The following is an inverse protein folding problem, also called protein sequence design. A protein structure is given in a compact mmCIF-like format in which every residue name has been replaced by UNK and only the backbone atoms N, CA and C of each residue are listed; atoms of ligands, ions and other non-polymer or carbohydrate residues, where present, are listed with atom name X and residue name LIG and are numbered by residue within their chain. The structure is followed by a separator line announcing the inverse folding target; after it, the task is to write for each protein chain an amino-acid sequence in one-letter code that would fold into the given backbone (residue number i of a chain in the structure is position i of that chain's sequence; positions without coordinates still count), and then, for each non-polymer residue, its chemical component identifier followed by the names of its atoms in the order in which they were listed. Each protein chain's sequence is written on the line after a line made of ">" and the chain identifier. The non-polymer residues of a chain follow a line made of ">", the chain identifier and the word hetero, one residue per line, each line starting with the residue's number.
data_IF_990096925998
#
_entry.id   IF_990096925998
#
_cell.length_a   1.000
_cell.length_b   1.000
_cell.length_c   1.000
_cell.angle_alpha   90.00
_cell.angle_beta   90.00
_cell.angle_gamma   90.00
#
_symmetry.space_group_name_H-M   'P 1'
#
loop_
_entity.id
_entity.type
_entity.pdbx_description
1 polymer ?
#
# COMPACT_ATOMS: atom_id res chain seq x y z
N UNK A 1 -7.45 26.74 1.18
CA UNK A 1 -7.12 26.30 -0.06
C UNK A 1 -7.88 26.38 -1.12
N UNK A 2 -9.42 26.57 -1.29
CA UNK A 2 -10.28 27.07 -2.19
C UNK A 2 -10.91 28.18 -1.50
N UNK A 3 -11.02 28.67 -0.88
CA UNK A 3 -11.40 30.33 -0.82
C UNK A 3 -10.38 31.17 -1.86
N UNK A 4 -10.61 31.85 -2.82
CA UNK A 4 -10.31 33.06 -3.40
C UNK A 4 -10.57 33.82 -2.51
N UNK A 5 -9.58 34.97 -1.51
CA UNK A 5 -9.76 35.91 -1.07
C UNK A 5 -11.31 36.77 -1.69
N UNK A 6 -12.01 37.00 -1.28
CA UNK A 6 -13.31 37.38 -2.17
C UNK A 6 -14.64 36.66 -2.27
N UNK A 7 -14.64 35.28 -2.18
CA UNK A 7 -15.85 34.38 -2.40
C UNK A 7 -16.50 33.82 -0.84
N UNK A 8 -16.32 34.29 -0.27
CA UNK A 8 -17.20 34.05 0.82
C UNK A 8 -18.34 33.28 1.05
N UNK A 9 -18.90 31.99 0.19
CA UNK A 9 -19.97 31.10 0.39
C UNK A 9 -20.14 29.65 0.82
N UNK A 10 -18.52 29.15 0.49
CA UNK A 10 -18.46 28.03 0.75
C UNK A 10 -18.36 27.64 2.08
N UNK A 11 -19.39 26.75 3.09
CA UNK A 11 -19.25 26.34 3.90
C UNK A 11 -17.81 25.53 4.69
N UNK A 12 -17.17 25.07 3.50
CA UNK A 12 -16.21 24.06 3.57
C UNK A 12 -15.62 24.35 3.06
N UNK A 13 -13.73 24.47 3.43
CA UNK A 13 -12.55 24.27 2.77
C UNK A 13 -12.07 22.92 1.37
N UNK A 14 -12.49 23.27 0.40
CA UNK A 14 -12.85 21.97 -0.60
C UNK A 14 -11.37 21.42 -1.00
N UNK A 15 -10.11 22.32 -0.24
CA UNK A 15 -8.89 21.71 -0.91
C UNK A 15 -8.30 21.11 0.30
N UNK A 16 -8.54 21.62 1.23
CA UNK A 16 -8.35 20.78 2.78
C UNK A 16 -9.03 19.66 2.84
N UNK A 17 -10.27 19.56 2.19
CA UNK A 17 -11.06 18.48 1.77
C UNK A 17 -9.72 17.47 0.98
N UNK A 18 -9.79 17.71 -0.06
CA UNK A 18 -9.04 17.04 -1.73
C UNK A 18 -7.62 16.60 -0.69
N UNK A 19 -7.22 17.68 -0.20
CA UNK A 19 -6.03 16.87 0.44
C UNK A 19 -5.88 15.96 1.70
N UNK A 20 -6.76 15.98 2.24
CA UNK A 20 -7.38 15.28 3.65
C UNK A 20 -7.78 13.81 3.12
N UNK A 21 -8.54 13.88 1.86
CA UNK A 21 -9.51 12.76 1.20
C UNK A 21 -8.09 12.01 0.45
N UNK A 22 -7.17 13.22 -0.23
CA UNK A 22 -6.02 11.84 -0.56
C UNK A 22 -5.10 10.85 -0.06
N UNK A 23 -4.95 11.91 1.19
CA UNK A 23 -4.35 11.22 2.69
C UNK A 23 -4.90 10.28 2.83
N UNK A 24 -6.16 10.42 3.53
CA UNK A 24 -7.67 8.77 3.80
C UNK A 24 -6.95 7.31 2.61
N UNK A 25 -6.96 7.51 1.25
CA UNK A 25 -7.44 7.35 0.31
C UNK A 25 -5.80 6.52 0.71
N UNK A 26 -4.41 6.92 0.03
CA UNK A 26 -3.28 6.49 0.87
C UNK A 26 -3.14 5.88 1.91
N UNK A 27 -3.82 6.26 3.19
CA UNK A 27 -3.86 5.24 4.31
C UNK A 27 -4.73 3.85 4.27
N UNK A 28 -5.49 4.18 3.59
CA UNK A 28 -6.22 3.15 3.38
C UNK A 28 -5.76 1.73 1.90
N UNK A 29 -4.90 2.51 1.12
CA UNK A 29 -4.11 1.76 0.30
C UNK A 29 -2.96 1.02 1.38
N UNK A 30 -2.27 1.65 2.21
CA UNK A 30 -1.62 0.53 2.97
C UNK A 30 -1.52 0.15 4.35
N UNK A 31 -2.52 0.34 4.91
CA UNK A 31 -3.42 0.48 6.23
C UNK A 31 -3.87 -1.02 6.08
N UNK A 32 -4.40 -1.81 5.06
CA UNK A 32 -4.45 -3.17 4.96
C UNK A 32 -3.37 -4.16 4.84
N UNK A 33 -2.67 -3.65 4.23
CA UNK A 33 -0.99 -4.91 4.67
C UNK A 33 -0.72 -5.24 5.72
N UNK A 34 -1.25 -5.00 7.06
CA UNK A 34 -1.66 -5.80 8.15
C UNK A 34 -2.75 -6.85 7.74
N UNK A 35 -3.52 -6.81 7.60
CA UNK A 35 -4.70 -7.82 7.14
C UNK A 35 -4.20 -9.09 6.08
N UNK A 36 -3.85 -8.33 5.37
CA UNK A 36 -3.40 -8.93 3.45
C UNK A 36 -1.96 -9.87 4.18
N UNK A 37 -1.21 -9.39 4.82
CA UNK A 37 -0.21 -10.68 5.41
C UNK A 37 -0.64 -11.15 6.43
N UNK A 38 -1.34 -10.75 7.29
CA UNK A 38 -1.50 -12.03 8.38
C UNK A 38 -2.68 -12.89 7.73
N UNK A 39 -3.38 -12.97 6.91
CA UNK A 39 -3.99 -14.13 5.89
C UNK A 39 -3.19 -14.79 5.39
N UNK A 40 -2.41 -14.02 4.68
CA UNK A 40 -1.41 -15.21 3.92
C UNK A 40 -0.47 -15.98 4.79
N UNK A 41 0.25 -14.93 6.27
CA UNK A 41 0.51 -15.74 7.44
C UNK A 41 0.29 -17.12 7.65
N UNK A 42 -1.65 -17.00 7.72
CA UNK A 42 -2.31 -17.84 8.27
C UNK A 42 -2.24 -19.27 7.36
N UNK A 43 -2.63 -18.68 6.20
CA UNK A 43 -2.29 -19.85 4.64
C UNK A 43 -1.02 -20.51 5.27
N UNK A 44 0.55 -20.23 5.56
CA UNK A 44 1.76 -20.80 4.96
C UNK A 44 1.44 -21.54 7.08
N UNK A 45 0.86 -21.46 7.57
CA UNK A 45 0.98 -21.86 8.86
C UNK A 45 -0.08 -23.11 8.92
N UNK A 46 -0.82 -23.24 8.41
CA UNK A 46 -1.96 -23.93 7.83
C UNK A 46 -1.42 -25.11 7.19
N UNK A 47 -0.93 -25.05 6.09
CA UNK A 47 -0.13 -25.65 5.36
C UNK A 47 1.54 -26.42 5.69
N UNK A 48 1.43 -25.84 6.60
CA UNK A 48 2.63 -26.44 7.82
C UNK A 48 2.40 -27.24 8.80
N UNK A 49 0.95 -26.87 9.34
CA UNK A 49 1.09 -27.05 10.63
C UNK A 49 -0.89 -28.48 10.29
N UNK A 50 -0.47 -29.61 10.05
CA UNK A 50 -1.91 -30.05 9.79
C UNK A 50 -2.72 -29.70 10.71
N UNK A 51 -2.35 -30.03 12.32
CA UNK A 51 -3.12 -29.86 13.06
C UNK A 51 -4.42 -28.41 13.54
N UNK A 52 -3.39 -27.92 12.57
CA UNK A 52 -4.19 -26.16 12.48
C UNK A 52 -5.12 -26.16 11.35
N UNK A 53 -5.11 -26.97 10.48
CA UNK A 53 -5.84 -26.62 9.25
C UNK A 53 -7.52 -26.24 9.20
N UNK A 54 -7.67 -27.10 9.98
CA UNK A 54 -9.07 -26.99 10.38
C UNK A 54 -9.38 -25.37 11.38
N UNK A 55 -8.50 -24.97 11.90
CA UNK A 55 -8.75 -23.95 12.72
C UNK A 55 -9.58 -22.59 12.63
N UNK A 56 -9.36 -22.36 10.75
CA UNK A 56 -9.99 -21.23 10.09
C UNK A 56 -9.34 -19.57 10.21
N UNK A 57 -10.95 -19.07 10.71
CA UNK A 57 -11.02 -17.76 11.26
C UNK A 57 -10.45 -17.48 12.39
N UNK A 58 -10.63 -18.05 13.47
CA UNK A 58 -9.88 -18.22 14.82
C UNK A 58 -8.56 -18.15 14.84
N UNK A 59 -7.73 -19.09 14.05
CA UNK A 59 -6.20 -19.15 14.21
C UNK A 59 -5.74 -17.40 13.06
N UNK A 60 -6.26 -17.10 12.23
CA UNK A 60 -5.75 -15.53 11.62
C UNK A 60 -6.05 -14.94 12.23
N UNK A 61 -6.97 -14.62 13.33
CA UNK A 61 -7.60 -13.82 14.16
C UNK A 61 -6.79 -13.80 15.37
N UNK A 62 -6.29 -14.61 16.14
CA UNK A 62 -5.22 -15.27 16.87
C UNK A 62 -3.63 -14.52 16.41
N UNK A 63 -3.74 -15.01 15.11
CA UNK A 63 -1.96 -14.27 14.52
C UNK A 63 -1.78 -13.15 14.32
N UNK A 64 -2.84 -12.71 13.84
CA UNK A 64 -3.15 -11.31 13.81
C UNK A 64 -3.44 -10.43 15.25
N UNK A 65 -3.82 -11.08 16.44
CA UNK A 65 -3.80 -10.33 17.53
C UNK A 65 -2.72 -10.25 18.30
N UNK A 66 -1.74 -11.55 17.41
CA UNK A 66 -0.54 -11.38 18.10
C UNK A 66 0.69 -10.39 17.50
N UNK A 67 0.55 -9.83 16.53
CA UNK A 67 1.29 -9.29 15.38
C UNK A 67 1.12 -7.72 15.52
N UNK A 68 -0.66 -7.33 15.82
CA UNK A 68 -0.55 -6.08 16.05
C UNK A 68 -0.26 -5.78 17.53
N UNK A 69 -0.25 -6.80 18.74
CA UNK A 69 0.41 -6.33 19.59
C UNK A 69 1.40 -6.08 20.16
N UNK A 70 2.53 -7.27 19.45
CA UNK A 70 3.48 -6.85 18.89
C UNK A 70 3.72 -5.48 18.35
N UNK A 71 3.33 -4.97 17.09
CA UNK A 71 3.47 -4.02 17.07
C UNK A 71 2.93 -2.67 17.25
N UNK A 72 2.07 -2.84 18.52
CA UNK A 72 1.74 -1.66 19.66
C UNK A 72 3.33 -1.56 20.42
N UNK A 73 3.65 -2.73 21.06
CA UNK A 73 4.84 -2.95 21.68
C UNK A 73 5.67 -2.35 21.65
N UNK A 74 6.51 -2.87 20.22
CA UNK A 74 7.25 -2.51 19.38
C UNK A 74 7.88 -0.96 19.08
N UNK A 75 6.17 -0.51 18.60
CA UNK A 75 6.20 0.96 18.06
C UNK A 75 6.32 2.00 19.34
N UNK A 76 5.62 1.65 20.43
CA UNK A 76 5.52 2.21 21.95
C UNK A 76 6.74 2.23 22.15
N UNK A 77 7.86 1.47 22.21
CA UNK A 77 9.22 2.09 22.54
C UNK A 77 10.19 2.79 22.16
N UNK A 78 9.32 3.02 20.98
CA UNK A 78 10.18 4.14 20.01
C UNK A 78 11.58 3.40 19.24
N UNK A 79 11.30 3.71 17.93
CA UNK A 79 12.12 3.40 16.87
C UNK A 79 13.85 4.33 16.72
N UNK A 80 14.44 4.26 18.17
CA UNK A 80 15.58 4.43 18.46
C UNK A 80 17.01 3.28 17.61
N UNK A 81 17.60 3.32 16.68
CA UNK A 81 17.76 2.75 16.11
C UNK A 81 17.69 2.57 14.74
N UNK A 82 16.73 2.93 14.05
CA UNK A 82 15.81 2.09 12.54
C UNK A 82 16.96 1.74 11.68
N UNK A 83 17.78 2.78 11.15
CA UNK A 83 18.30 2.87 9.52
C UNK A 83 19.01 1.18 9.69
N UNK A 84 19.85 1.18 11.13
CA UNK A 84 20.41 -0.10 10.52
C UNK A 84 19.75 -1.55 10.93
N UNK A 85 18.62 -1.28 11.98
CA UNK A 85 18.04 -2.25 11.66
C UNK A 85 17.39 -2.57 10.88
N UNK A 86 16.01 -1.97 9.88
CA UNK A 86 15.96 -1.85 8.87
C UNK A 86 16.76 -2.40 7.79
N UNK A 87 18.07 -2.20 7.59
CA UNK A 87 19.07 -2.32 6.94
C UNK A 87 19.09 -3.92 6.79
N UNK A 88 19.46 -4.32 8.22
CA UNK A 88 19.56 -5.92 8.40
C UNK A 88 18.40 -6.68 7.95
N UNK A 89 17.02 -6.31 8.29
CA UNK A 89 16.18 -7.10 8.01
C UNK A 89 15.67 -6.89 6.80
N UNK A 90 16.23 -5.85 5.86
CA UNK A 90 15.67 -5.61 4.20
C UNK A 90 16.83 -6.59 3.89
N UNK A 91 18.16 -7.00 4.22
CA UNK A 91 19.17 -7.96 3.80
C UNK A 91 18.99 -9.51 4.15
N UNK A 92 18.45 -9.67 5.45
CA UNK A 92 17.94 -10.77 5.99
C UNK A 92 16.56 -11.37 5.03
N UNK A 93 16.09 -10.60 4.76
CA UNK A 93 14.75 -10.43 3.47
C UNK A 93 14.95 -10.66 2.41
N UNK A 94 16.23 -10.21 1.38
CA UNK A 94 16.38 -9.92 0.28
C UNK A 94 17.26 -10.86 -0.46
N UNK A 95 18.69 -11.39 0.49
CA UNK A 95 19.22 -12.24 0.17
C UNK A 95 18.64 -13.86 -0.16
N UNK A 96 17.87 -14.09 0.78
CA UNK A 96 17.13 -15.35 0.49
C UNK A 96 16.02 -15.75 -0.85
N UNK A 97 15.79 -14.33 -0.99
CA UNK A 97 14.74 -14.08 -1.98
C UNK A 97 15.51 -14.06 -3.38
N UNK A 98 16.56 -13.44 -3.48
CA UNK A 98 17.52 -13.49 -4.26
C UNK A 98 18.04 -15.22 -4.54
N UNK A 99 18.52 -15.83 -3.78
CA UNK A 99 19.10 -17.17 -3.79
C UNK A 99 17.92 -18.31 -4.32
N UNK A 100 16.28 -17.39 -3.56
CA UNK A 100 15.68 -18.48 -4.42
C UNK A 100 15.19 -18.15 -5.62
N UNK A 101 15.37 -17.14 -6.22
CA UNK A 101 14.98 -17.15 -7.54
C UNK A 101 16.32 -17.43 -8.55
N UNK A 102 17.45 -17.40 -8.07
CA UNK A 102 18.51 -17.59 -9.00
C UNK A 102 19.22 -18.72 -9.04
N UNK A 103 18.48 -19.74 -8.25
CA UNK A 103 19.00 -21.28 -8.20
C UNK A 103 18.43 -21.89 -9.07
N UNK A 104 17.61 -22.20 -9.45
CA UNK A 104 16.68 -22.72 -10.82
C UNK A 104 17.62 -22.73 -12.31
N UNK A 105 18.60 -21.45 -11.90
CA UNK A 105 19.25 -21.51 -13.57
C UNK A 105 20.44 -22.34 -13.31
N UNK A 106 21.07 -22.96 -12.37
CA UNK A 106 22.27 -23.46 -11.70
C UNK A 106 21.73 -24.53 -11.74
N UNK A 107 20.81 -25.18 -10.88
CA UNK A 107 20.32 -26.59 -10.64
C UNK A 107 19.30 -27.37 -11.36
N UNK A 108 19.27 -26.54 -12.78
CA UNK A 108 19.01 -27.40 -13.95
C UNK A 108 16.81 -27.54 -14.05
N UNK A 109 16.26 -26.74 -12.88
CA UNK A 109 15.08 -26.91 -12.79
C UNK A 109 14.48 -25.55 -13.49
N UNK A 110 15.15 -24.58 -14.25
CA UNK A 110 14.86 -23.94 -15.21
C UNK A 110 14.66 -24.11 -16.38
N UNK A 111 13.14 -24.25 -17.10
CA UNK A 111 13.26 -24.68 -18.07
C UNK A 111 12.70 -23.90 -19.38
N UNK A 112 13.56 -23.41 -20.43
CA UNK A 112 12.78 -22.42 -21.49
C UNK A 112 11.63 -22.52 -22.25
N UNK A 113 11.28 -23.97 -22.45
CA UNK A 113 9.93 -24.31 -22.89
C UNK A 113 9.05 -23.79 -22.20
N UNK A 114 8.82 -23.65 -21.10
CA UNK A 114 7.84 -23.27 -20.21
C UNK A 114 7.56 -21.64 -20.49
N UNK A 115 8.89 -20.81 -20.79
CA UNK A 115 8.83 -19.53 -21.74
C UNK A 115 8.36 -19.70 -22.63
N UNK A 116 6.89 -19.43 -23.13
CA UNK A 116 5.92 -19.72 -24.14
C UNK A 116 6.38 -18.52 -24.84
N UNK A 117 6.15 -17.89 -26.33
CA UNK A 117 6.21 -17.05 -27.25
C UNK A 117 4.64 -16.39 -27.12
N UNK A 118 3.63 -16.71 -26.38
CA UNK A 118 2.22 -15.92 -26.04
C UNK A 118 2.48 -14.79 -25.33
N UNK A 119 1.99 -13.73 -25.80
CA UNK A 119 2.25 -12.57 -25.01
C UNK A 119 0.76 -12.47 -24.33
N UNK A 120 -0.40 -13.45 -24.67
CA UNK A 120 -1.39 -13.32 -24.30
C UNK A 120 -2.45 -14.47 -24.05
N UNK A 121 -3.23 -14.89 -22.46
CA UNK A 121 -3.84 -16.36 -23.19
C UNK A 121 -4.63 -16.61 -24.22
N UNK A 122 -4.91 -18.17 -24.64
CA UNK A 122 -5.32 -18.74 -25.90
C UNK A 122 -6.39 -17.92 -26.41
N UNK A 123 -7.36 -17.75 -24.98
CA UNK A 123 -9.14 -17.43 -25.27
C UNK A 123 -9.05 -16.03 -25.23
N UNK A 124 -8.22 -15.30 -25.26
CA UNK A 124 -7.45 -14.02 -25.44
C UNK A 124 -8.15 -13.26 -26.35
N UNK A 125 -9.57 -12.37 -26.76
CA UNK A 125 -10.31 -11.95 -28.03
C UNK A 125 -10.14 -10.62 -28.04
N UNK A 126 -9.65 -9.58 -27.29
CA UNK A 126 -9.80 -8.21 -27.26
C UNK A 126 -10.79 -8.07 -26.99
N UNK A 127 -11.47 -8.31 -26.74
CA UNK A 127 -13.04 -8.10 -26.13
C UNK A 127 -12.69 -6.80 -25.01
N UNK A 128 -13.99 -5.83 -25.49
CA UNK A 128 -14.53 -5.25 -23.76
C UNK A 128 -14.35 -5.74 -22.30
N UNK A 129 -14.75 -6.50 -22.31
CA UNK A 129 -14.12 -7.60 -20.90
C UNK A 129 -12.87 -8.20 -20.93
N UNK A 130 -12.09 -8.40 -21.71
CA UNK A 130 -11.08 -9.03 -22.19
C UNK A 130 -9.82 -7.77 -21.03
N UNK A 131 -10.09 -6.69 -21.79
CA UNK A 131 -9.41 -5.10 -21.91
C UNK A 131 -9.64 -4.71 -20.29
N UNK A 132 -10.58 -4.64 -20.08
CA UNK A 132 -11.50 -3.99 -18.81
C UNK A 132 -10.54 -4.95 -17.61
N UNK A 133 -10.65 -6.51 -17.55
CA UNK A 133 -10.34 -7.26 -16.95
C UNK A 133 -8.47 -6.80 -16.71
N UNK A 134 -7.74 -7.30 -17.48
CA UNK A 134 -6.29 -7.09 -18.01
C UNK A 134 -5.89 -5.52 -17.45
N UNK A 135 -6.66 -4.29 -17.41
CA UNK A 135 -6.49 -3.28 -16.75
C UNK A 135 -7.13 -3.05 -15.72
N UNK A 136 -7.45 -3.79 -15.21
CA UNK A 136 -7.90 -4.16 -13.41
C UNK A 136 -6.62 -4.44 -12.51
N UNK A 137 -6.38 -5.70 -13.32
CA UNK A 137 -5.05 -6.82 -13.02
C UNK A 137 -3.32 -5.43 -12.99
N UNK A 138 -3.56 -4.28 -13.96
CA UNK A 138 -2.19 -3.23 -13.99
C UNK A 138 -3.01 -2.52 -12.64
N UNK A 139 -4.24 -2.07 -12.55
CA UNK A 139 -4.18 -1.60 -11.19
C UNK A 139 -3.70 -2.38 -10.21
N UNK A 140 -4.38 -3.66 -9.84
CA UNK A 140 -3.68 -4.76 -8.88
C UNK A 140 -2.37 -5.00 -8.75
N UNK A 141 -1.55 -4.79 -9.64
CA UNK A 141 -0.43 -4.70 -10.19
C UNK A 141 0.38 -3.40 -9.75
N UNK A 142 0.05 -2.51 -10.02
CA UNK A 142 0.67 -1.21 -9.42
C UNK A 142 0.60 -1.25 -8.24
N UNK A 143 -0.28 -1.65 -7.27
CA UNK A 143 -0.39 -1.65 -5.76
C UNK A 143 0.72 -2.38 -5.53
N UNK A 144 1.39 -3.14 -5.64
CA UNK A 144 2.35 -4.68 -5.60
C UNK A 144 3.96 -3.59 -5.72
N UNK A 145 3.62 -3.28 -7.17
CA UNK A 145 4.98 -2.63 -8.05
C UNK A 145 5.59 -0.98 -7.44
N UNK A 146 4.62 -0.48 -6.77
CA UNK A 146 4.61 1.26 -6.55
C UNK A 146 4.84 1.03 -4.50
N UNK A 147 5.84 0.89 -4.15
CA UNK A 147 6.32 0.89 -2.38
C UNK A 147 7.27 1.80 -2.35
N UNK A 148 8.23 2.22 -3.61
CA UNK A 148 9.89 2.45 -3.21
C UNK A 148 9.32 4.35 -3.78
N UNK A 149 8.33 4.85 -3.78
CA UNK A 149 7.55 6.28 -3.67
C UNK A 149 8.34 6.87 -1.95
N UNK A 150 7.83 5.66 -1.04
CA UNK A 150 8.09 5.87 0.21
C UNK A 150 9.99 6.23 0.31
N UNK A 151 10.94 6.14 -0.56
CA UNK A 151 12.50 6.72 -0.75
C UNK A 151 11.51 8.56 -0.61
N UNK A 152 10.26 9.18 -1.11
CA UNK A 152 10.71 10.36 -1.62
C UNK A 152 9.90 10.88 0.05
N UNK A 153 9.11 10.26 0.76
CA UNK A 153 8.54 11.09 2.01
C UNK A 153 9.62 11.19 3.18
N UNK A 154 10.76 10.41 2.69
CA UNK A 154 12.03 10.71 4.22
C UNK A 154 12.63 12.07 2.97
N UNK A 155 12.57 12.71 2.24
CA UNK A 155 13.24 13.85 2.01
C UNK A 155 13.36 14.93 2.74
N UNK A 156 12.79 15.37 3.35
CA UNK A 156 13.41 16.46 4.06
C UNK A 156 14.53 15.69 5.47
N UNK A 157 14.69 14.53 5.41
CA UNK A 157 15.71 13.87 6.24
C UNK A 157 16.69 13.50 5.38
N UNK A 158 16.75 14.07 4.46
CA UNK A 158 18.18 13.45 3.73
C UNK A 158 19.49 14.32 3.50
N UNK A 159 20.48 14.54 3.78
CA UNK A 159 21.86 15.06 4.28
C UNK A 159 21.75 16.03 2.48
N UNK A 160 21.12 15.64 1.23
CA UNK A 160 21.21 16.75 0.27
C UNK A 160 20.28 16.56 -0.39
N UNK A 161 18.61 16.64 0.07
CA UNK A 161 17.84 16.43 -0.98
C UNK A 161 17.36 16.14 -2.58
N UNK A 162 18.21 17.57 -2.60
CA UNK A 162 18.14 17.71 -4.18
C UNK A 162 18.67 16.61 -5.34
N UNK A 163 19.78 16.03 -4.56
CA UNK A 163 20.54 15.13 -5.48
C UNK A 163 20.02 13.60 -4.97
N UNK A 164 19.50 13.15 -3.64
CA UNK A 164 19.68 12.50 -2.85
C UNK A 164 18.54 11.81 -3.41
N UNK A 165 17.10 12.18 -3.11
CA UNK A 165 15.86 11.81 -3.23
C UNK A 165 15.81 11.25 -4.65
N UNK A 166 16.07 11.93 -5.64
CA UNK A 166 16.16 11.41 -6.90
C UNK A 166 16.83 10.14 -7.27
N UNK A 167 17.94 10.28 -6.62
CA UNK A 167 18.89 8.68 -6.97
C UNK A 167 18.32 8.12 -5.83
N UNK A 168 17.50 7.66 -4.66
CA UNK A 168 17.07 6.72 -4.07
C UNK A 168 15.79 6.39 -4.88
N UNK A 169 15.31 6.89 -5.94
CA UNK A 169 14.28 6.95 -6.35
C UNK A 169 14.11 6.12 -7.72
N UNK A 170 15.34 6.61 -7.97
CA UNK A 170 15.88 5.85 -9.41
C UNK A 170 16.46 4.50 -9.51
N UNK A 171 17.30 4.37 -8.37
CA UNK A 171 18.28 3.40 -7.58
C UNK A 171 17.01 1.97 -7.16
N UNK A 172 16.03 2.69 -6.90
CA UNK A 172 15.44 1.77 -6.23
C UNK A 172 14.21 1.08 -6.95
N UNK A 173 13.53 2.08 -7.89
CA UNK A 173 12.97 1.85 -8.86
C UNK A 173 13.18 0.57 -10.20
N UNK A 174 14.94 0.82 -10.49
CA UNK A 174 15.68 0.18 -11.39
C UNK A 174 15.74 -1.48 -10.46
N UNK A 175 15.93 -1.20 -9.10
CA UNK A 175 15.85 -2.44 -8.02
C UNK A 175 14.86 -3.32 -8.25
N UNK A 176 13.56 -2.90 -8.04
CA UNK A 176 12.52 -3.20 -8.61
C UNK A 176 12.12 -3.62 -10.18
N UNK A 177 12.32 -3.36 -10.50
CA UNK A 177 12.05 -3.66 -12.31
C UNK A 177 12.93 -4.96 -12.45
N UNK A 178 14.09 -4.79 -11.82
CA UNK A 178 15.14 -6.10 -12.22
C UNK A 178 14.72 -6.94 -11.56
N UNK A 179 13.74 -7.38 -9.97
CA UNK A 179 13.72 -8.39 -9.07
C UNK A 179 12.09 -8.51 -10.04
N UNK A 180 11.05 -7.91 -10.28
CA UNK A 180 9.88 -8.08 -10.91
C UNK A 180 10.15 -8.97 -12.45
N UNK A 181 11.16 -8.39 -12.86
CA UNK A 181 11.43 -9.53 -14.15
C UNK A 181 12.03 -10.88 -13.89
N UNK A 182 13.02 -10.70 -13.15
CA UNK A 182 13.47 -12.09 -12.37
C UNK A 182 12.94 -13.16 -11.25
N UNK A 183 11.81 -12.64 -11.24
CA UNK A 183 10.79 -13.07 -9.79
C UNK A 183 9.95 -13.92 -11.11
N UNK A 184 9.54 -13.11 -12.27
CA UNK A 184 8.53 -13.70 -13.08
C UNK A 184 9.21 -14.54 -14.31
N UNK A 185 10.46 -14.53 -14.61
CA UNK A 185 11.27 -15.31 -15.33
C UNK A 185 11.31 -16.55 -14.14
N UNK A 186 11.91 -16.61 -13.23
CA UNK A 186 12.52 -17.42 -12.42
C UNK A 186 11.04 -18.73 -11.95
N UNK A 187 9.86 -17.80 -11.95
CA UNK A 187 8.90 -18.81 -11.60
C UNK A 187 8.12 -19.47 -12.81
N UNK A 188 7.67 -18.78 -13.82
CA UNK A 188 7.38 -19.12 -14.67
C UNK A 188 8.68 -20.21 -15.64
N UNK A 189 9.55 -20.16 -15.03
CA UNK A 189 10.58 -20.94 -16.26
C UNK A 189 10.83 -22.54 -15.60
N UNK A 190 10.19 -22.36 -13.98
CA UNK A 190 10.45 -23.49 -13.09
C UNK A 190 8.87 -24.04 -13.39
N UNK A 191 7.74 -23.39 -13.05
CA UNK A 191 6.57 -24.19 -12.79
C UNK A 191 5.97 -24.27 -13.63
N UNK A 192 6.25 -23.39 -14.76
CA UNK A 192 5.27 -23.01 -16.22
C UNK A 192 3.75 -22.48 -15.51
N UNK A 193 3.06 -22.87 -16.84
CA UNK A 193 2.03 -21.98 -16.15
C UNK A 193 0.93 -22.44 -15.53
N UNK A 194 0.71 -23.77 -15.54
CA UNK A 194 -0.13 -24.89 -14.87
C UNK A 194 0.68 -24.54 -13.60
N UNK A 195 1.80 -25.18 -13.18
CA UNK A 195 2.07 -24.59 -11.49
C UNK A 195 1.81 -23.59 -10.78
N UNK A 196 1.65 -22.60 -11.97
CA UNK A 196 1.12 -21.17 -11.36
C UNK A 196 -0.16 -20.99 -10.81
N UNK A 197 -0.66 -21.47 -11.57
CA UNK A 197 -2.06 -21.52 -11.78
C UNK A 197 -2.63 -22.29 -10.43
N UNK A 198 -1.56 -23.74 -10.16
CA UNK A 198 -2.19 -24.70 -9.06
C UNK A 198 -1.97 -23.86 -7.49
N UNK A 199 -0.61 -22.56 -7.78
CA UNK A 199 -0.19 -21.56 -6.36
C UNK A 199 -0.68 -19.97 -6.52
N UNK A 200 -2.01 -20.09 -6.75
CA UNK A 200 -2.21 -18.30 -6.78
C UNK A 200 -1.93 -17.66 -5.79
N UNK A 201 -1.68 -17.75 -4.82
CA UNK A 201 -1.41 -17.33 -3.89
C UNK A 201 0.49 -16.92 -3.23
N UNK A 202 0.96 -17.77 -3.18
CA UNK A 202 2.40 -17.84 -3.37
C UNK A 202 2.84 -19.27 -4.52
N UNK A 203 3.57 -18.93 -5.14
CA UNK A 203 4.61 -19.11 -5.94
C UNK A 203 5.36 -20.14 -6.04
N UNK A 204 6.34 -19.16 -5.14
CA UNK A 204 7.67 -19.70 -4.73
C UNK A 204 7.97 -20.00 -3.92
N UNK A 205 6.68 -21.19 -2.98
CA UNK A 205 6.49 -22.20 -1.80
C UNK A 205 6.91 -23.64 -2.69
N UNK A 206 6.32 -23.57 -4.08
CA UNK A 206 6.49 -24.76 -4.62
C UNK A 206 7.55 -24.78 -5.16
N UNK A 207 8.09 -24.06 -6.21
CA UNK A 207 9.12 -23.74 -6.68
C UNK A 207 10.54 -23.50 -5.87
N UNK A 208 10.55 -23.42 -4.31
CA UNK A 208 11.66 -23.42 -3.53
C UNK A 208 11.46 -25.32 -3.05
N UNK A 209 10.26 -25.89 -2.97
CA UNK A 209 10.09 -27.32 -2.43
C UNK A 209 10.82 -28.13 -3.83
N UNK A 210 11.13 -27.13 -5.15
CA UNK A 210 11.47 -28.54 -6.10
C UNK A 210 12.70 -28.20 -6.47
N UNK A 211 13.29 -26.99 -5.59
CA UNK A 211 15.01 -26.50 -5.85
C UNK A 211 15.59 -27.00 -5.11
N UNK A 212 14.94 -27.15 -3.83
CA UNK A 212 15.83 -27.47 -2.31
C UNK A 212 15.53 -28.63 -1.55
N UNK A 213 13.82 -29.24 -1.69
CA UNK A 213 13.34 -30.27 -1.27
C UNK A 213 12.54 -29.49 -0.16
N UNK A 214 12.06 -30.29 0.97
CA UNK A 214 11.21 -30.04 2.33
C UNK A 214 12.56 -29.27 3.06
N UNK A 215 13.72 -28.90 3.23
CA UNK A 215 14.32 -28.18 4.02
C UNK A 215 14.37 -26.79 3.74
N UNK A 216 14.51 -26.68 2.32
CA UNK A 216 14.45 -25.18 1.83
C UNK A 216 13.11 -24.59 1.40
N UNK A 217 12.46 -25.67 1.45
CA UNK A 217 10.75 -25.16 1.32
C UNK A 217 10.35 -24.34 2.78
N UNK A 218 10.67 -24.87 3.88
CA UNK A 218 10.47 -24.35 5.33
C UNK A 218 11.70 -22.94 5.49
N UNK A 219 12.95 -23.12 5.07
CA UNK A 219 13.32 -21.90 5.08
C UNK A 219 13.17 -21.01 4.23
N UNK A 220 12.50 -21.19 3.39
CA UNK A 220 11.60 -20.12 2.28
C UNK A 220 10.51 -19.76 2.97
N UNK A 221 9.83 -20.39 3.09
CA UNK A 221 8.44 -20.32 4.09
C UNK A 221 8.99 -19.06 5.63
N UNK A 222 9.37 -19.60 6.47
CA UNK A 222 10.00 -18.39 7.74
C UNK A 222 10.33 -17.21 7.06
N UNK A 223 11.45 -17.24 6.08
CA UNK A 223 11.69 -15.98 4.92
C UNK A 223 11.07 -15.01 4.74
N UNK A 224 10.23 -15.69 3.88
CA UNK A 224 8.39 -15.05 3.71
C UNK A 224 7.96 -13.97 4.71
N UNK A 225 7.86 -15.26 5.86
CA UNK A 225 6.89 -14.70 7.16
C UNK A 225 7.83 -13.77 7.75
N UNK A 226 9.21 -13.33 7.59
CA UNK A 226 9.98 -12.88 8.12
C UNK A 226 9.91 -11.39 7.10
N UNK A 227 9.99 -11.01 5.67
CA UNK A 227 9.62 -10.11 5.25
C UNK A 227 7.61 -9.69 5.29
N UNK A 228 7.41 -10.60 5.63
CA UNK A 228 5.85 -10.16 5.81
C UNK A 228 5.64 -9.23 6.92
N UNK A 229 6.10 -9.67 8.03
CA UNK A 229 6.46 -8.85 9.79
C UNK A 229 6.89 -7.74 8.73
N UNK A 230 8.22 -7.67 8.59
CA UNK A 230 8.92 -6.37 7.82
C UNK A 230 7.25 -5.16 7.51
N UNK A 231 6.99 -5.80 6.03
CA UNK A 231 5.99 -4.73 5.44
C UNK A 231 4.81 -4.61 6.09
N UNK A 232 4.27 -5.48 7.38
CA UNK A 232 3.60 -5.27 8.37
C UNK A 232 3.67 -3.94 9.20
N UNK A 233 5.20 -4.08 9.64
CA UNK A 233 5.82 -2.88 10.87
C UNK A 233 5.93 -1.52 9.71
N UNK A 234 5.64 -1.53 8.25
CA UNK A 234 5.70 -0.65 7.68
C UNK A 234 4.85 -0.06 7.66
N UNK A 235 3.71 -0.36 7.51
CA UNK A 235 1.94 -0.15 7.04
C UNK A 235 1.49 0.31 8.15
N UNK A 236 1.63 -0.93 9.27
CA UNK A 236 0.72 -0.68 10.52
C UNK A 236 1.64 0.88 11.14
N UNK A 237 2.81 1.32 11.01
CA UNK A 237 3.49 2.49 11.84
C UNK A 237 2.95 3.77 10.82
N UNK A 238 3.42 3.26 9.59
CA UNK A 238 3.10 4.40 8.29
C UNK A 238 1.38 5.02 8.61
N UNK A 239 0.63 3.76 8.73
CA UNK A 239 -0.99 4.39 8.93
C UNK A 239 -1.57 5.10 10.12
N UNK A 240 -0.40 4.24 11.29
CA UNK A 240 -0.68 5.05 12.05
C UNK A 240 -0.16 6.59 12.57
N UNK A 241 0.89 6.65 12.12
CA UNK A 241 1.37 7.88 11.26
C UNK A 241 0.49 8.86 10.85
N UNK A 242 -0.05 8.61 8.96
CA UNK A 242 -0.98 9.54 8.99
C UNK A 242 -2.07 10.13 9.49
N UNK A 243 -2.94 8.78 10.21
CA UNK A 243 -4.30 9.38 11.17
C UNK A 243 -3.73 10.19 12.02
N UNK A 244 -2.51 10.02 12.86
CA UNK A 244 -1.85 11.51 13.87
C UNK A 244 -1.88 12.77 13.29
N UNK A 245 -0.90 12.64 11.62
CA UNK A 245 -0.80 13.79 10.98
C UNK A 245 -1.56 14.30 10.45
N UNK A 246 -2.68 13.66 10.41
CA UNK A 246 -4.31 14.18 9.64
C UNK A 246 -4.51 14.79 11.13
N UNK A 247 -4.84 14.37 12.11
CA UNK A 247 -5.66 14.65 13.00
C UNK A 247 -4.93 16.40 13.56
N UNK A 248 -2.94 16.32 13.64
CA UNK A 248 -2.97 17.64 13.95
C UNK A 248 -3.14 18.77 12.79
N UNK A 249 -3.55 18.58 11.38
CA UNK A 249 -4.02 19.88 10.66
C UNK A 249 -5.38 20.09 10.77
N UNK A 250 -6.22 18.69 11.72
CA UNK A 250 -7.99 19.22 12.11
C UNK A 250 -7.91 18.58 10.79
N UNK A 251 -7.89 17.69 9.87
CA UNK A 251 -8.79 16.92 9.20
C UNK A 251 -9.14 15.25 9.95
N UNK A 252 -8.81 15.05 11.01
CA UNK A 252 -9.37 14.08 12.19
C UNK A 252 -9.31 14.06 13.37
N UNK A 253 -10.59 13.72 13.67
CA UNK A 253 -10.63 13.73 15.12
C UNK A 253 -9.04 13.28 16.40
N UNK A 254 -9.48 14.80 17.10
CA UNK A 254 -8.16 15.13 18.19
C UNK A 254 -7.77 13.92 18.83
N UNK A 255 -8.85 12.69 19.15
CA UNK A 255 -8.75 11.48 19.58
C UNK A 255 -7.10 10.89 18.62
N UNK A 256 -7.17 10.90 18.18
CA UNK A 256 -5.91 10.63 16.76
C UNK A 256 -4.67 11.48 17.37
N UNK A 257 -4.72 12.55 17.61
CA UNK A 257 -3.12 13.39 18.06
C UNK A 257 -2.50 12.98 19.38
N UNK A 258 -3.24 12.10 20.09
CA UNK A 258 -2.88 11.66 21.74
C UNK A 258 -1.87 11.07 21.49
N UNK A 259 -0.51 11.33 22.03
CA UNK A 259 0.61 10.26 22.51
C UNK A 259 0.89 9.53 23.47
N UNK A 260 1.88 8.95 23.51
CA UNK A 260 2.27 8.45 24.65
C UNK A 260 3.60 9.26 25.04
N UNK A 261 4.24 9.02 25.93
CA UNK A 261 5.34 10.02 26.86
C UNK A 261 6.73 9.68 25.81
N UNK A 262 6.52 9.12 24.52
CA UNK A 262 7.65 8.81 23.62
C UNK A 262 7.16 9.76 22.12
N UNK A 263 6.12 10.08 22.03
CA UNK A 263 5.86 10.63 20.96
C UNK A 263 4.44 9.52 20.20
N UNK A 264 4.58 8.72 20.77
CA UNK A 264 3.92 7.65 19.80
C UNK A 264 2.42 7.62 19.68
N UNK A 265 1.99 8.19 18.45
CA UNK A 265 0.41 8.03 18.72
C UNK A 265 -0.68 6.72 18.81
N UNK A 266 -0.31 6.58 19.98
CA UNK A 266 -1.61 4.96 20.58
C UNK A 266 -2.93 4.82 20.38
N UNK A 267 -3.12 6.07 19.93
CA UNK A 267 -4.77 5.84 19.75
C UNK A 267 -5.07 5.04 18.10
N UNK A 268 -4.63 6.00 17.83
CA UNK A 268 -4.02 5.65 16.04
C UNK A 268 -3.57 4.32 15.78
N UNK A 269 -2.82 3.97 17.00
CA UNK A 269 -2.10 2.19 16.39
C UNK A 269 -3.40 1.50 17.11
N UNK A 270 -4.18 2.13 18.26
CA UNK A 270 -5.44 0.79 18.57
C UNK A 270 -6.34 0.58 17.19
N UNK A 271 -6.68 1.82 16.93
CA UNK A 271 -6.99 1.81 15.67
C UNK A 271 -7.20 0.79 14.47
N UNK A 272 -5.65 1.38 14.05
CA UNK A 272 -5.59 0.28 13.01
C UNK A 272 -4.98 -0.66 13.20
N UNK A 273 -4.80 -1.28 14.48
CA UNK A 273 -5.04 -2.45 14.80
C UNK A 273 -6.65 -3.50 14.63
N UNK A 274 -7.21 -2.48 15.66
CA UNK A 274 -9.09 -3.12 15.34
C UNK A 274 -9.56 -3.36 14.12
N UNK A 275 -9.38 -2.25 13.32
CA UNK A 275 -9.24 -2.26 11.63
C UNK A 275 -9.08 -3.00 11.16
N UNK A 276 -7.65 -3.08 11.21
CA UNK A 276 -7.13 -5.03 10.40
C UNK A 276 -7.68 -6.06 11.08
N UNK A 277 -8.00 -6.00 12.21
CA UNK A 277 -8.89 -7.52 12.43
C UNK A 277 -10.14 -7.57 12.35
N UNK A 278 -10.82 -6.65 11.89
CA UNK A 278 -11.97 -6.67 11.54
C UNK A 278 -11.57 -7.26 9.98
N UNK A 279 -10.67 -6.69 9.57
CA UNK A 279 -10.56 -6.96 7.83
C UNK A 279 -9.93 -8.11 7.62
N UNK A 280 -9.34 -9.09 8.89
CA UNK A 280 -8.93 -10.54 9.04
C UNK A 280 -10.31 -11.06 8.37
N UNK A 281 -11.49 -11.01 9.28
CA UNK A 281 -12.66 -11.46 8.87
C UNK A 281 -13.00 -11.57 7.31
N UNK A 282 -12.55 -10.65 6.40
CA UNK A 282 -12.94 -11.12 4.53
C UNK A 282 -12.62 -12.58 4.68
N UNK A 283 -11.45 -12.91 5.41
CA UNK A 283 -10.84 -14.63 4.76
C UNK A 283 -10.31 -14.39 3.26
N UNK A 284 -9.95 -13.48 2.41
CA UNK A 284 -9.89 -12.84 1.27
C UNK A 284 -8.29 -12.33 1.29
N UNK A 285 -7.28 -12.46 1.42
CA UNK A 285 -6.02 -11.17 1.36
C UNK A 285 -5.89 -10.70 -0.15
N UNK A 286 -6.60 -11.21 -1.34
CA UNK A 286 -6.50 -10.39 -2.77
C UNK A 286 -7.78 -9.89 -2.69
N UNK A 287 -9.00 -10.23 -1.80
CA UNK A 287 -9.92 -9.30 -2.02
C UNK A 287 -9.97 -8.25 -1.56
N UNK A 288 -9.10 -8.28 -0.19
CA UNK A 288 -8.86 -7.25 0.73
C UNK A 288 -7.50 -5.97 0.60
N UNK A 289 -6.67 -6.99 -0.94
CA UNK A 289 -5.67 -6.03 -1.58
C UNK A 289 -6.36 -5.22 -2.56
N UNK A 290 -7.25 -6.08 -3.45
CA UNK A 290 -8.07 -4.80 -4.54
C UNK A 290 -9.01 -4.00 -3.75
N UNK A 291 -9.76 -4.23 -2.72
CA UNK A 291 -10.29 -2.92 -2.12
C UNK A 291 -9.25 -1.39 -1.89
N UNK A 292 -8.28 -2.42 -1.54
CA UNK A 292 -6.66 -0.79 -0.72
C UNK A 292 -6.39 -0.81 -2.02
N UNK A 293 -6.29 -1.03 -3.78
CA UNK A 293 -5.83 -0.81 -4.08
C UNK A 293 -6.81 0.56 -4.81
N UNK A 294 -7.77 0.49 -4.83
CA UNK A 294 -9.25 1.41 -5.58
C UNK A 294 -8.41 2.92 -4.38
N UNK A 295 -7.98 2.02 -2.99
CA UNK A 295 -7.16 3.95 -2.34
C UNK A 295 -6.17 4.29 -2.85
N UNK A 296 -5.33 3.12 -3.33
CA UNK A 296 -4.18 3.63 -4.29
C UNK A 296 -4.58 4.73 -5.32
N UNK A 297 -4.60 3.59 -6.52
CA UNK A 297 -5.50 4.34 -7.62
C UNK A 297 -5.83 6.01 -7.30
N UNK A 298 -6.80 6.37 -6.33
CA UNK A 298 -7.49 7.49 -6.03
C UNK A 298 -5.78 8.11 -5.46
N UNK A 299 -5.42 7.70 -4.46
CA UNK A 299 -4.39 8.59 -4.45
C UNK A 299 -3.16 9.30 -4.65
N UNK A 300 -2.94 8.21 -5.91
CA UNK A 300 -2.02 8.55 -7.30
C UNK A 300 -2.66 9.66 -7.86
N UNK A 301 -3.74 9.06 -8.32
CA UNK A 301 -4.57 10.32 -9.07
C UNK A 301 -4.47 11.65 -8.57
N UNK A 302 -5.07 11.64 -7.19
CA UNK A 302 -4.64 13.37 -6.76
C UNK A 302 -3.93 13.65 -6.58
N UNK A 303 -2.98 12.57 -6.33
CA UNK A 303 -1.33 13.48 -5.96
C UNK A 303 -1.16 14.01 -7.31
N UNK A 304 -1.05 13.12 -8.55
CA UNK A 304 -0.79 13.74 -9.93
C UNK A 304 -1.51 15.36 -10.54
N UNK A 305 -2.86 15.25 -10.29
CA UNK A 305 -3.58 16.08 -9.81
C UNK A 305 -3.23 17.49 -9.27
N UNK A 306 -2.74 17.12 -8.03
CA UNK A 306 -2.42 18.02 -7.25
C UNK A 306 -0.52 18.65 -8.23
N UNK A 307 -0.05 17.78 -8.55
CA UNK A 307 1.33 17.87 -8.98
C UNK A 307 0.99 19.24 -10.48
N UNK A 308 0.35 18.66 -11.33
CA UNK A 308 -0.69 19.64 -12.22
C UNK A 308 -0.72 21.30 -12.14
N UNK A 309 -1.70 20.95 -10.96
CA UNK A 309 -2.06 22.36 -10.40
C UNK A 309 -0.78 23.07 -9.92
N UNK A 310 0.17 22.13 -9.74
CA UNK A 310 1.15 22.98 -8.90
C UNK A 310 2.33 23.45 -9.72
N UNK A 311 1.92 23.34 -11.20
CA UNK A 311 3.01 23.59 -12.23
C UNK A 311 1.91 25.04 -13.02
N UNK A 312 0.58 24.93 -12.58
CA UNK A 312 -0.50 25.76 -13.23
C UNK A 312 -1.19 27.18 -12.64
N UNK A 313 -0.74 26.79 -11.36
CA UNK A 313 -1.48 28.06 -10.37
C UNK A 313 -0.83 28.80 -9.72
N UNK A 314 -0.68 29.98 -9.71
CA UNK A 314 -0.17 30.84 -8.55
C UNK A 314 -0.71 30.64 -7.14
N UNK A 315 0.50 30.87 -5.95
CA UNK A 315 1.66 31.10 -6.05
C UNK A 315 2.75 29.60 -5.89
N UNK A 316 1.83 28.62 -6.36
CA UNK A 316 2.35 27.05 -6.43
C UNK A 316 3.69 27.05 -7.48
N UNK A 317 3.20 27.81 -9.22
CA UNK A 317 4.39 27.71 -9.58
C UNK A 317 5.64 28.92 -9.58
N UNK A 318 5.23 29.53 -8.56
CA UNK A 318 6.52 30.30 -8.52
C UNK A 318 7.40 30.03 -7.52
N UNK A 319 6.88 28.70 -6.71
CA UNK A 319 7.54 27.70 -5.68
C UNK A 319 9.29 27.81 -6.18
N UNK A 320 10.27 28.12 -5.45
CA UNK A 320 11.34 27.14 -5.77
C UNK A 320 11.26 25.69 -5.71
N UNK A 321 11.83 24.48 -6.52
CA UNK A 321 11.91 23.43 -6.44
C UNK A 321 13.33 22.88 -6.65
N UNK A 322 13.75 22.43 -5.42
CA UNK A 322 14.89 21.72 -5.32
C UNK A 322 15.11 20.76 -6.30
N UNK A 323 14.50 19.84 -6.46
CA UNK A 323 14.26 19.06 -8.29
C UNK A 323 12.92 19.54 -8.88
N UNK A 324 13.23 19.81 -10.21
CA UNK A 324 12.56 20.35 -11.46
C UNK A 324 12.14 19.34 -12.69
N UNK A 325 10.85 18.92 -13.00
CA UNK A 325 10.61 18.47 -14.05
C UNK A 325 10.62 18.95 -15.06
N UNK A 326 11.28 18.79 -16.33
CA UNK A 326 10.86 19.60 -17.39
C UNK A 326 9.53 19.96 -17.72
N UNK A 327 8.59 21.49 -18.01
CA UNK A 327 7.20 22.21 -18.08
C UNK A 327 6.27 20.85 -18.94
N UNK A 328 6.96 20.75 -20.20
CA UNK A 328 5.99 19.36 -20.13
C UNK A 328 5.78 17.86 -19.81
N UNK A 329 6.12 17.62 -18.30
CA UNK A 329 5.73 16.56 -17.51
C UNK A 329 4.68 17.02 -16.71
N UNK A 330 4.10 18.00 -16.71
CA UNK A 330 2.45 18.28 -16.14
C UNK A 330 1.51 17.84 -17.49
N UNK A 331 1.65 17.76 -18.59
CA UNK A 331 0.65 16.88 -19.73
C UNK A 331 0.64 15.36 -19.53
N UNK A 332 2.10 14.72 -18.79
CA UNK A 332 2.36 13.26 -18.69
C UNK A 332 1.25 13.26 -17.14
N UNK A 333 1.72 14.05 -16.56
CA UNK A 333 0.75 13.92 -14.78
C UNK A 333 -0.91 14.12 -15.05
N UNK A 334 -1.35 15.06 -16.21
CA UNK A 334 -2.88 14.79 -16.93
C UNK A 334 -3.22 13.28 -17.33
N UNK A 335 -2.46 12.98 -18.27
CA UNK A 335 -2.57 11.48 -19.17
C UNK A 335 -2.59 10.41 -17.67
N UNK A 336 -1.57 10.56 -16.51
CA UNK A 336 -1.95 9.69 -15.71
C UNK A 336 -3.42 9.71 -14.82
N UNK A 337 -3.75 10.79 -14.35
CA UNK A 337 -4.85 11.68 -14.09
C UNK A 337 -6.29 10.59 -14.84
N UNK A 338 -6.30 10.66 -16.05
CA UNK A 338 -7.00 10.14 -16.48
C UNK A 338 -7.29 8.68 -16.66
N UNK A 339 -5.95 7.77 -16.72
CA UNK A 339 -5.32 6.94 -16.56
C UNK A 339 -5.84 6.44 -15.06
N UNK A 340 -5.42 6.90 -14.19
CA UNK A 340 -5.40 6.26 -12.82
C UNK A 340 -6.89 6.43 -12.24
N UNK A 341 -7.85 7.42 -12.48
CA UNK A 341 -9.29 7.67 -12.23
C UNK A 341 -10.24 6.80 -12.91
N UNK A 342 -9.56 7.22 -14.31
CA UNK A 342 -11.04 7.44 -15.55
C UNK A 342 -10.81 5.78 -15.98
N UNK A 343 -9.56 5.27 -16.00
CA UNK A 343 -9.39 3.94 -16.40
C UNK A 343 -8.95 2.71 -15.25
N UNK A 344 -8.06 3.16 -14.56
CA UNK A 344 -7.66 2.35 -13.75
C UNK A 344 -8.68 1.69 -12.97
N UNK A 345 -9.40 2.96 -11.79
CA UNK A 345 -10.20 2.96 -10.69
C UNK A 345 -11.52 1.82 -11.27
N UNK A 346 -12.21 2.36 -12.01
CA UNK A 346 -13.59 1.76 -13.02
C UNK A 346 -13.15 0.00 -13.39
N UNK A 347 -11.88 -0.48 -14.62
CA UNK A 347 -11.87 -1.40 -14.70
C UNK A 347 -11.28 -2.44 -12.96
N UNK A 348 -10.61 -1.78 -12.28
CA UNK A 348 -10.37 -2.20 -10.64
C UNK A 348 -11.68 -2.62 -10.11
N UNK A 349 -12.82 -1.88 -10.41
CA UNK A 349 -13.72 -2.15 -9.82
C UNK A 349 -14.53 -3.26 -10.75
N UNK A 350 -14.28 -3.44 -11.56
CA UNK A 350 -14.32 -4.49 -12.44
C UNK A 350 -14.27 -5.52 -12.14
N UNK A 351 -13.16 -5.63 -11.73
CA UNK A 351 -12.34 -6.66 -11.81
C UNK A 351 -12.65 -7.38 -10.49
N UNK A 352 -12.47 -6.59 -9.50
CA UNK A 352 -13.05 -7.07 -7.90
C UNK A 352 -14.57 -7.98 -7.93
N UNK A 353 -15.24 -6.84 -8.87
CA UNK A 353 -16.92 -7.79 -9.07
C UNK A 353 -16.47 -9.18 -9.50
N UNK A 354 -16.14 -9.35 -10.41
CA UNK A 354 -15.46 -10.52 -10.88
C UNK A 354 -14.96 -11.57 -10.27
N UNK A 355 -13.94 -11.09 -10.08
CA UNK A 355 -13.02 -12.43 -9.24
C UNK A 355 -13.09 -12.11 -8.18
N UNK A 356 -14.00 -11.60 -7.28
CA UNK A 356 -13.96 -11.29 -5.50
C UNK A 356 -14.94 -10.88 -5.14
N UNK A 357 -16.45 -10.74 -6.16
CA UNK A 357 -17.85 -10.33 -5.41
C UNK A 357 -17.69 -9.09 -5.27
N UNK A 358 -18.68 -8.55 -4.99
CA UNK A 358 -19.07 -7.44 -4.36
C UNK A 358 -18.85 -6.79 -3.40
N UNK A 359 -18.21 -7.84 -2.07
CA UNK A 359 -17.89 -7.14 -0.68
C UNK A 359 -16.60 -6.59 -0.87
N UNK A 360 -15.66 -7.01 -2.05
CA UNK A 360 -14.50 -6.22 -2.11
C UNK A 360 -14.76 -4.65 -3.02
N UNK A 361 -15.33 -4.58 -3.51
CA UNK A 361 -16.12 -3.20 -4.07
C UNK A 361 -16.58 -2.54 -3.06
N UNK A 362 -17.35 -2.86 -2.67
CA UNK A 362 -18.41 -2.54 -1.34
C UNK A 362 -17.46 -2.21 -0.53
N UNK A 363 -16.39 -3.23 0.50
CA UNK A 363 -15.41 -2.60 1.58
C UNK A 363 -14.67 -1.38 1.30
N UNK A 364 -13.83 -1.24 -0.43
CA UNK A 364 -13.41 -0.29 -0.72
C UNK A 364 -13.92 1.47 -0.96
N UNK A 365 -15.46 0.91 -1.51
CA UNK A 365 -16.22 1.93 -1.51
C UNK A 365 -16.66 2.90 -0.09
N UNK A 366 -16.72 1.77 0.78
CA UNK A 366 -17.40 2.19 1.94
C UNK A 366 -16.51 2.87 3.02
N UNK A 367 -15.22 2.34 2.89
CA UNK A 367 -14.44 2.62 3.59
C UNK A 367 -13.49 4.13 3.22
N UNK A 368 -13.88 4.44 1.45
CA UNK A 368 -13.17 5.46 1.04
C UNK A 368 -14.40 6.46 1.30
N UNK A 369 -15.84 6.54 1.42
CA UNK A 369 -16.67 7.43 1.54
C UNK A 369 -17.13 7.65 2.70
N UNK A 370 -16.65 6.91 3.89
CA UNK A 370 -16.95 7.12 5.11
C UNK A 370 -16.04 8.40 5.87
N UNK A 371 -14.82 8.71 4.85
CA UNK A 371 -14.27 9.96 5.39
C UNK A 371 -14.98 11.13 4.88
N UNK A 372 -16.09 11.06 4.40
CA UNK A 372 -16.73 12.67 4.12
C UNK A 372 -17.66 12.83 5.16
N UNK A 373 -18.50 12.05 6.01
CA UNK A 373 -18.94 12.15 7.32
C UNK A 373 -18.29 12.58 8.33
N UNK A 374 -16.88 11.98 8.69
CA UNK A 374 -15.82 11.70 9.11
C UNK A 374 -15.54 13.49 9.26
N UNK A 375 -15.17 13.82 8.20
CA UNK A 375 -14.55 14.80 7.71
C UNK A 375 -15.53 16.21 8.30
N UNK A 376 -16.42 16.11 7.47
CA UNK A 376 -17.81 17.32 8.08
C UNK A 376 -18.32 17.17 9.10
N UNK A 377 -17.96 16.64 10.30
CA UNK A 377 -18.33 16.71 11.90
C UNK A 377 -16.68 17.18 12.05
N UNK A 378 -16.05 16.75 12.12
CA UNK A 378 -14.21 17.16 12.20
C UNK A 378 -14.49 18.85 12.27
N UNK A 379 -14.93 19.14 10.67
CA UNK A 379 -14.54 20.29 10.54
C UNK A 379 -15.62 21.34 11.29
N UNK A 380 -17.32 20.70 11.39
CA UNK A 380 -18.05 21.20 12.17
C UNK A 380 -17.13 21.83 13.34
N UNK A 381 -16.98 20.43 14.72
CA UNK A 381 -16.71 20.45 15.73
C UNK A 381 -14.48 21.73 15.90
N UNK A 382 -14.09 21.57 15.11
CA UNK A 382 -12.96 22.87 14.83
C UNK A 382 -13.93 24.02 14.50
N UNK A 383 -14.62 24.20 14.28
CA UNK A 383 -15.17 25.54 14.15
C UNK A 383 -16.00 26.27 15.11
N UNK A 384 -16.32 24.94 15.89
CA UNK A 384 -17.44 25.78 16.93
C UNK A 384 -16.58 25.78 18.06
N UNK A 385 -15.33 25.22 18.77
CA UNK A 385 -14.03 25.01 19.66
C UNK A 385 -13.53 26.73 18.96
N UNK A 386 -12.96 26.85 17.90
CA UNK A 386 -12.44 28.42 17.44
C UNK A 386 -13.60 29.40 17.64
N UNK A 387 -14.77 29.68 17.70
CA UNK A 387 -15.95 30.44 17.76
C UNK A 387 -15.88 30.60 19.38
N UNK A 388 -15.54 29.36 20.43
CA UNK A 388 -15.24 29.91 22.00
C UNK A 388 -14.27 30.00 22.25
N UNK A 389 -13.21 30.70 21.34
CA UNK A 389 -12.12 31.13 21.86
C UNK A 389 -11.59 32.34 21.72
N UNK A 390 -12.50 33.20 20.90
CA UNK A 390 -12.70 34.43 20.98
C UNK A 390 -14.35 35.45 21.49
N UNK A 391 -14.57 36.00 22.48
CA UNK A 391 -13.40 37.10 22.89
C UNK A 391 -13.40 37.29 23.94
N UNK A 392 -12.63 37.77 24.09
CA UNK A 392 -12.03 38.48 26.06
C UNK A 392 -10.75 39.55 25.59
N UNK A 393 -11.06 40.17 24.76
CA UNK A 393 -10.00 41.69 24.40
C UNK A 393 -10.79 42.58 23.77
N UNK A 394 -11.82 43.12 24.55
CA UNK A 394 -12.25 44.95 24.04
C UNK A 394 -13.14 45.01 24.98
N UNK A 395 -12.88 45.24 26.25
CA UNK A 395 -13.55 45.76 27.52
C UNK A 395 -12.59 46.40 28.15
#
# INVERSE_FOLDING_TARGET
>A
MFSKKGDSKSKYDRGKFIGAFCAWCYWFAWCPVVAIFTLTIGTYVRGFIPDLADAGVWLDLLIGLVIVVGMIIIGARGLTGGSVTALILALVSLVPLIIILVAPFFTGDFTTANITGNWLPFDWSWGSGDIVIFLGIMAMAQWSACAWETAAVYGPEYKKPKSDVPKALFSCGIICLMLYALTQMSVVGTLGIDGIANAPIDPLNPMSQIIFGDAGQIVAMIMLICAMLMIIQTGFLGSSRTLYSMSLEGNMPNWFAKTNARGNPINAMIFVSVFNLALVLVQNPVAVLAASSMGYTLAVGIALAAYYKSKTVEPFKSMERPFGLPGWYRYVALIMVVYEIGVLLPCLAYLNYVDYDAISVILGVVILTVFVPIWMVTQKYHKENRSQEEPISQA
#
